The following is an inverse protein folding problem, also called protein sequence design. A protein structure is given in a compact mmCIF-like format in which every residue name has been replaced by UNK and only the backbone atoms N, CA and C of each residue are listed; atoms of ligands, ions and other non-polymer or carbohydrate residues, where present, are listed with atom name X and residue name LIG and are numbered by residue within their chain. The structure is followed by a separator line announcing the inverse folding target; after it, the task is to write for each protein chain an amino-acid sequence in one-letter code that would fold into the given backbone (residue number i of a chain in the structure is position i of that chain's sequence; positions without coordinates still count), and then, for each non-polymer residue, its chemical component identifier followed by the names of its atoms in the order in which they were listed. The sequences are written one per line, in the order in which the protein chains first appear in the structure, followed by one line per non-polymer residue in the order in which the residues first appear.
data_IF_440616339607
#
_entry.id   IF_440616339607
#
_cell.length_a   1.000
_cell.length_b   1.000
_cell.length_c   1.000
_cell.angle_alpha   90.00
_cell.angle_beta   90.00
_cell.angle_gamma   90.00
#
_symmetry.space_group_name_H-M   'P 1'
#
loop_
_entity.id
_entity.type
_entity.pdbx_description
1 polymer ?
#
# COMPACT_ATOMS: atom_id res chain seq x y z
N UNK A 1 -1.16 31.96 -51.97
CA UNK A 1 -0.49 32.00 -50.58
C UNK A 1 -1.38 31.67 -49.55
N UNK A 2 -1.59 30.16 -49.31
CA UNK A 2 -2.16 29.69 -48.42
C UNK A 2 -1.52 29.22 -47.30
N UNK A 3 -1.65 29.87 -45.70
CA UNK A 3 -0.90 29.55 -44.46
C UNK A 3 -0.93 28.35 -44.41
N UNK A 4 0.15 27.27 -44.05
CA UNK A 4 -0.09 26.20 -43.40
C UNK A 4 -0.05 27.10 -42.02
N UNK A 5 -1.51 26.62 -41.34
CA UNK A 5 -1.37 26.13 -40.16
C UNK A 5 -0.95 24.79 -39.29
N UNK A 6 -0.04 25.49 -38.39
CA UNK A 6 1.20 24.30 -37.33
C UNK A 6 -0.13 23.67 -36.72
N UNK A 7 -0.01 22.72 -36.61
CA UNK A 7 -0.90 21.33 -35.70
C UNK A 7 0.15 21.29 -34.82
N UNK A 8 0.23 22.11 -33.71
CA UNK A 8 1.36 21.26 -32.78
C UNK A 8 0.55 20.54 -31.71
N UNK A 9 0.51 19.12 -32.37
CA UNK A 9 0.12 18.44 -31.30
C UNK A 9 0.73 18.32 -29.92
N UNK A 10 -0.31 18.41 -28.72
CA UNK A 10 -0.09 18.83 -27.40
C UNK A 10 -0.26 16.93 -26.80
N UNK A 11 1.35 16.84 -26.86
CA UNK A 11 1.55 15.57 -25.66
C UNK A 11 0.68 15.90 -24.29
N UNK A 12 -0.14 14.99 -24.36
CA UNK A 12 -0.73 14.41 -23.10
C UNK A 12 0.71 14.09 -21.75
N UNK A 13 0.94 15.11 -21.47
CA UNK A 13 1.98 14.94 -20.25
C UNK A 13 1.28 13.58 -19.69
N UNK A 14 1.80 12.39 -19.68
CA UNK A 14 1.15 10.76 -19.02
C UNK A 14 1.94 10.95 -17.53
N UNK A 15 1.50 11.36 -16.34
CA UNK A 15 1.27 11.80 -15.50
C UNK A 15 1.74 10.38 -14.70
N UNK A 16 2.73 9.76 -14.48
CA UNK A 16 3.95 8.84 -14.09
C UNK A 16 3.09 8.46 -12.73
N UNK A 17 2.02 7.04 -12.83
CA UNK A 17 1.23 6.69 -11.79
C UNK A 17 1.93 6.32 -10.41
N UNK A 18 2.16 7.10 -9.42
CA UNK A 18 2.82 7.01 -8.02
C UNK A 18 2.49 5.61 -7.27
N UNK A 19 3.07 4.59 -6.95
CA UNK A 19 2.66 3.62 -5.97
C UNK A 19 3.30 3.31 -5.00
N UNK A 20 2.92 3.97 -3.67
CA UNK A 20 3.98 3.39 -2.32
C UNK A 20 3.41 2.35 -2.08
N UNK A 21 4.44 1.71 -1.18
CA UNK A 21 5.00 -0.23 -1.09
C UNK A 21 5.03 -0.08 0.51
N UNK A 22 4.18 -0.49 1.62
CA UNK A 22 5.21 -0.63 2.68
C UNK A 22 5.15 -1.75 2.87
N UNK A 23 6.35 -2.14 2.89
CA UNK A 23 7.07 -3.52 3.28
C UNK A 23 7.18 -4.08 4.51
N UNK A 24 6.64 -4.53 4.97
CA UNK A 24 6.12 -5.16 6.74
C UNK A 24 7.01 -6.43 7.01
N UNK A 25 8.04 -6.25 5.95
CA UNK A 25 9.00 -7.98 6.75
C UNK A 25 10.39 -7.18 6.93
N UNK A 26 10.48 -8.16 8.12
CA UNK A 26 12.74 -7.61 8.80
C UNK A 26 13.31 -7.92 7.56
N UNK A 27 13.03 -9.34 6.60
CA UNK A 27 13.72 -9.91 5.50
C UNK A 27 13.69 -9.04 4.17
N UNK A 28 14.97 -8.37 3.94
CA UNK A 28 15.38 -7.98 2.51
C UNK A 28 15.22 -8.61 1.42
N UNK A 29 15.60 -9.61 1.68
CA UNK A 29 15.73 -10.99 1.05
C UNK A 29 15.03 -11.98 1.03
N UNK A 30 13.33 -12.42 1.70
CA UNK A 30 12.39 -12.64 2.54
C UNK A 30 11.33 -13.00 1.37
N UNK A 31 10.84 -14.23 1.60
CA UNK A 31 9.47 -14.66 0.71
C UNK A 31 8.87 -13.58 0.06
N UNK A 32 8.42 -12.71 0.86
CA UNK A 32 7.44 -11.17 0.53
C UNK A 32 8.25 -10.59 -0.26
N UNK A 33 9.56 -10.12 -0.09
CA UNK A 33 10.40 -9.70 -0.76
C UNK A 33 10.59 -10.16 -2.37
N UNK A 34 10.45 -11.77 -2.33
CA UNK A 34 10.73 -12.46 -3.65
C UNK A 34 9.52 -12.62 -4.37
N UNK A 35 8.10 -12.23 -3.66
CA UNK A 35 7.35 -11.91 -4.10
C UNK A 35 6.76 -10.70 -4.78
N UNK A 36 7.10 -9.58 -4.26
CA UNK A 36 7.14 -8.41 -4.39
C UNK A 36 7.90 -7.77 -5.74
N UNK A 37 9.31 -8.81 -5.83
CA UNK A 37 9.77 -8.40 -7.22
C UNK A 37 9.56 -8.58 -8.60
N UNK A 38 8.84 -9.23 -9.36
CA UNK A 38 7.88 -9.64 -10.22
C UNK A 38 6.55 -8.22 -10.59
N UNK A 39 6.34 -8.32 -9.40
CA UNK A 39 4.72 -7.05 -9.16
C UNK A 39 5.54 -5.88 -9.58
N UNK A 40 6.42 -5.50 -8.70
CA UNK A 40 7.16 -4.03 -8.81
C UNK A 40 7.66 -4.04 -9.75
N UNK A 41 8.45 -4.67 -10.92
CA UNK A 41 9.17 -4.91 -12.17
C UNK A 41 7.65 -4.50 -13.34
N UNK A 42 6.22 -5.08 -13.17
CA UNK A 42 5.36 -6.03 -14.00
C UNK A 42 5.04 -3.74 -13.98
N UNK A 43 5.01 -3.25 -12.98
CA UNK A 43 4.49 -2.12 -12.65
C UNK A 43 5.27 -0.98 -13.29
N UNK A 44 6.79 -1.15 -13.24
CA UNK A 44 7.48 -0.13 -13.64
C UNK A 44 7.46 -0.06 -15.27
N UNK A 45 7.41 -1.47 -15.75
CA UNK A 45 6.99 -1.72 -17.37
C UNK A 45 5.83 -0.78 -18.10
N UNK A 46 4.68 -0.57 -17.03
CA UNK A 46 3.61 -0.06 -17.46
C UNK A 46 3.65 1.37 -16.70
N UNK A 47 4.98 1.82 -17.16
CA UNK A 47 4.93 3.42 -16.54
C UNK A 47 4.64 3.69 -15.22
N UNK A 48 4.33 2.96 -14.12
CA UNK A 48 4.07 3.44 -12.63
C UNK A 48 5.43 3.54 -11.80
N UNK A 49 6.01 4.88 -11.12
CA UNK A 49 6.81 4.83 -10.38
C UNK A 49 6.55 4.06 -9.19
N UNK A 50 7.70 3.13 -8.56
CA UNK A 50 7.26 2.49 -7.47
C UNK A 50 8.43 2.65 -6.49
N UNK A 51 7.86 2.89 -5.10
CA UNK A 51 8.97 3.50 -4.04
C UNK A 51 8.23 2.48 -2.36
N UNK A 52 9.43 2.08 -2.10
CA UNK A 52 8.91 1.03 -1.33
C UNK A 52 10.19 1.46 -0.07
N UNK A 53 9.02 1.60 0.56
CA UNK A 53 9.13 2.04 2.49
C UNK A 53 9.12 1.06 3.61
N UNK A 54 10.52 0.78 4.19
CA UNK A 54 10.70 -0.73 5.09
C UNK A 54 10.34 -0.30 6.05
N UNK A 55 9.21 -0.03 7.31
CA UNK A 55 8.65 0.26 8.61
C UNK A 55 9.79 -0.34 9.51
N UNK A 56 10.17 -1.53 9.23
CA UNK A 56 11.55 -2.06 10.40
C UNK A 56 12.71 -1.31 10.16
N UNK A 57 13.24 -0.53 9.38
CA UNK A 57 14.50 0.38 9.35
C UNK A 57 14.30 1.68 9.96
N UNK A 58 12.92 2.34 10.49
CA UNK A 58 12.49 3.69 10.49
C UNK A 58 12.10 3.64 12.20
N UNK A 59 12.54 4.73 12.98
CA UNK A 59 11.77 5.09 14.69
C UNK A 59 10.24 5.12 13.92
N UNK A 60 9.83 4.16 14.84
CA UNK A 60 8.02 3.90 14.78
C UNK A 60 7.61 3.64 16.07
N UNK A 61 6.71 4.53 16.44
CA UNK A 61 5.97 4.14 17.64
C UNK A 61 4.58 3.82 17.70
N UNK A 62 4.02 3.02 18.49
CA UNK A 62 2.46 2.45 18.26
C UNK A 62 1.45 3.84 19.05
N UNK A 63 0.27 4.03 17.96
CA UNK A 63 -0.79 5.12 18.23
C UNK A 63 -0.31 5.22 19.89
N UNK A 64 -1.27 6.01 20.62
CA UNK A 64 -1.34 6.13 21.76
C UNK A 64 -2.71 6.65 21.83
N UNK A 65 -3.48 6.30 20.83
CA UNK A 65 -5.18 7.34 20.65
C UNK A 65 -5.27 8.37 21.55
N UNK A 66 -4.04 9.79 21.46
CA UNK A 66 -4.13 10.43 22.37
C UNK A 66 -5.35 11.56 21.34
N UNK A 67 -5.46 11.30 20.16
CA UNK A 67 -6.56 12.38 19.35
C UNK A 67 -6.08 13.64 18.91
N UNK A 68 -4.74 13.83 19.54
CA UNK A 68 -4.02 15.58 18.66
C UNK A 68 -4.24 15.56 17.18
N UNK A 69 -4.28 14.37 16.57
CA UNK A 69 -4.03 14.21 15.05
C UNK A 69 -5.98 14.82 14.03
N UNK A 70 -6.54 14.93 15.33
CA UNK A 70 -7.94 15.21 15.21
C UNK A 70 -8.41 16.83 15.30
N UNK A 71 -7.43 17.38 15.68
CA UNK A 71 -7.46 19.07 16.23
C UNK A 71 -7.26 20.03 14.75
N UNK A 72 -6.69 19.63 13.80
CA UNK A 72 -6.40 19.52 12.42
C UNK A 72 -7.34 19.04 11.33
N UNK A 73 -7.36 19.58 10.55
CA UNK A 73 -8.12 18.32 8.99
C UNK A 73 -7.33 18.63 8.23
N UNK A 74 -6.37 19.65 8.10
CA UNK A 74 -5.53 19.71 6.82
C UNK A 74 -4.14 18.68 6.76
N UNK A 75 -3.82 18.69 7.88
CA UNK A 75 -2.60 18.16 8.57
C UNK A 75 -2.67 16.48 8.92
N UNK A 76 -1.36 15.69 8.89
CA UNK A 76 -1.28 14.40 9.80
C UNK A 76 -1.30 15.12 11.27
N UNK A 77 -0.90 15.66 11.64
CA UNK A 77 -1.03 16.50 13.08
C UNK A 77 -0.53 15.66 14.36
N UNK A 78 0.53 14.38 14.20
CA UNK A 78 0.57 13.42 15.09
C UNK A 78 1.26 14.07 16.46
N UNK A 79 0.97 13.79 17.71
CA UNK A 79 1.96 14.50 18.35
C UNK A 79 2.88 13.69 18.84
N UNK A 80 3.42 12.45 18.27
CA UNK A 80 4.48 11.58 18.26
C UNK A 80 5.61 11.86 17.43
N UNK A 81 6.52 12.30 17.64
CA UNK A 81 7.32 12.83 16.63
C UNK A 81 8.62 11.70 16.46
N UNK A 82 8.48 11.04 15.40
CA UNK A 82 9.36 10.13 15.02
C UNK A 82 9.15 10.08 13.11
N UNK A 83 9.62 8.65 12.40
CA UNK A 83 9.72 8.86 11.02
C UNK A 83 8.36 8.25 10.26
N UNK A 84 7.43 8.42 10.75
CA UNK A 84 5.46 8.56 10.49
C UNK A 84 5.48 9.61 10.16
N UNK A 85 5.52 10.66 9.73
CA UNK A 85 5.22 11.96 8.92
C UNK A 85 5.75 11.73 7.68
N UNK A 86 7.17 10.96 7.44
CA UNK A 86 7.47 10.85 5.85
C UNK A 86 6.47 9.89 5.61
N UNK A 87 6.30 8.92 6.09
CA UNK A 87 5.42 7.32 5.65
C UNK A 87 4.14 8.34 5.28
N UNK A 88 3.26 9.22 5.79
CA UNK A 88 2.10 9.71 5.86
C UNK A 88 2.01 10.95 4.88
N UNK A 89 3.35 11.18 4.21
CA UNK A 89 3.65 12.14 3.24
C UNK A 89 3.77 11.82 1.92
N UNK A 90 4.46 10.40 1.62
CA UNK A 90 4.11 9.57 0.54
C UNK A 90 3.18 8.60 0.02
N UNK A 91 2.28 8.64 1.37
CA UNK A 91 0.96 7.74 1.13
C UNK A 91 -0.05 8.60 1.07
N UNK A 92 0.02 10.34 1.09
CA UNK A 92 -0.74 11.14 0.97
C UNK A 92 -0.62 11.29 -0.70
N UNK A 93 0.46 11.30 -1.44
CA UNK A 93 1.08 11.28 -2.78
C UNK A 93 1.07 10.63 -3.61
N UNK A 94 0.66 9.23 -3.16
CA UNK A 94 0.92 8.30 -4.04
C UNK A 94 -0.67 7.77 -4.86
N UNK A 95 -0.85 7.06 -5.51
CA UNK A 95 -2.41 6.84 -5.93
C UNK A 95 -2.84 5.46 -5.75
N UNK A 96 -1.90 4.46 -5.65
CA UNK A 96 -1.58 3.09 -5.00
C UNK A 96 -1.15 2.85 -3.80
N UNK A 97 -1.41 2.56 -2.50
CA UNK A 97 -1.06 1.75 -1.73
C UNK A 97 -1.00 0.32 -1.28
N UNK A 98 0.40 -0.18 -1.41
CA UNK A 98 0.63 -1.53 -1.71
C UNK A 98 0.85 -1.61 0.10
N UNK A 99 0.35 -2.72 0.81
CA UNK A 99 0.25 -3.58 1.94
C UNK A 99 1.23 -4.92 1.73
N UNK A 100 2.56 -4.57 1.66
CA UNK A 100 2.99 -5.67 1.49
C UNK A 100 3.76 -6.43 2.83
N UNK A 101 3.44 -7.47 3.13
CA UNK A 101 3.47 -8.15 4.40
C UNK A 101 3.58 -9.60 4.44
N UNK A 102 4.47 -10.19 5.18
CA UNK A 102 4.53 -11.91 5.97
C UNK A 102 3.26 -11.51 6.92
N UNK A 103 2.36 -12.95 7.12
CA UNK A 103 1.82 -13.45 8.02
C UNK A 103 2.48 -13.39 9.45
N UNK A 104 2.38 -12.60 10.65
CA UNK A 104 2.35 -13.20 11.95
C UNK A 104 1.09 -13.50 12.28
N UNK A 105 0.67 -14.45 13.16
CA UNK A 105 -0.41 -14.60 14.08
C UNK A 105 -1.65 -14.13 13.26
N UNK A 106 -1.88 -14.87 11.98
CA UNK A 106 -3.20 -14.15 11.45
C UNK A 106 -3.05 -12.57 10.53
N UNK A 107 -2.10 -12.24 10.97
CA UNK A 107 -2.12 -10.39 11.00
C UNK A 107 -1.24 -9.97 10.11
N UNK A 108 -0.95 -8.61 9.95
CA UNK A 108 0.29 -8.22 9.39
C UNK A 108 1.40 -8.13 10.67
N UNK A 109 2.40 -7.67 10.16
CA UNK A 109 3.79 -7.02 11.44
C UNK A 109 3.41 -6.42 12.27
N UNK A 110 3.76 -6.53 13.72
CA UNK A 110 3.77 -5.45 14.86
C UNK A 110 4.13 -4.28 14.23
N UNK A 111 5.04 -3.71 13.12
CA UNK A 111 5.62 -2.26 13.05
C UNK A 111 4.80 -1.73 11.58
N UNK A 112 4.50 -2.92 10.46
CA UNK A 112 2.71 -2.90 9.96
C UNK A 112 1.71 -1.77 10.66
N UNK A 113 1.28 -2.64 11.41
CA UNK A 113 -0.07 -2.79 12.38
C UNK A 113 0.29 -1.24 12.89
N UNK A 114 1.73 -0.72 13.92
CA UNK A 114 1.39 0.54 14.02
C UNK A 114 1.51 1.63 13.08
N UNK A 115 2.18 1.35 11.98
CA UNK A 115 1.70 2.29 10.85
C UNK A 115 0.01 2.74 10.45
N UNK A 116 -0.68 1.61 10.18
CA UNK A 116 -1.83 1.52 9.79
C UNK A 116 -2.33 1.79 11.23
N UNK A 117 -2.65 2.07 11.90
CA UNK A 117 -3.20 2.25 13.35
C UNK A 117 -3.18 3.96 13.33
N UNK A 118 -1.65 4.65 13.04
CA UNK A 118 -1.40 5.82 13.50
C UNK A 118 -1.97 6.35 12.00
N UNK A 119 -2.20 5.98 10.56
CA UNK A 119 -2.61 6.15 9.32
C UNK A 119 -4.44 6.20 9.48
N UNK A 120 -5.06 5.54 10.04
CA UNK A 120 -6.22 5.51 10.47
C UNK A 120 -6.93 6.72 10.82
N UNK A 121 -6.01 6.92 12.45
CA UNK A 121 -6.31 8.22 13.14
C UNK A 121 -5.35 9.46 12.72
N UNK A 122 -4.76 9.55 11.90
CA UNK A 122 -3.71 10.65 11.10
C UNK A 122 -4.81 10.94 9.90
N UNK A 123 -5.24 10.13 9.21
CA UNK A 123 -5.70 10.43 7.77
C UNK A 123 -7.24 10.70 8.19
N UNK A 124 -8.31 9.75 8.83
CA UNK A 124 -9.35 10.15 9.26
C UNK A 124 -9.95 10.79 9.82
N UNK A 125 -10.04 12.15 9.53
CA UNK A 125 -10.85 13.30 10.85
C UNK A 125 -12.10 12.80 11.49
N UNK A 126 -12.32 11.61 11.59
CA UNK A 126 -13.25 11.25 12.38
C UNK A 126 -13.76 11.44 13.55
N UNK A 127 -12.43 11.26 14.47
CA UNK A 127 -12.67 10.59 16.02
C UNK A 127 -12.79 12.21 16.87
N UNK A 128 -12.66 13.51 16.54
CA UNK A 128 -13.05 14.20 16.96
C UNK A 128 -14.14 14.95 17.39
N UNK A 129 -14.26 15.90 18.19
CA UNK A 129 -15.70 16.64 18.55
C UNK A 129 -16.75 16.67 17.29
N UNK A 130 -16.25 16.94 16.40
CA UNK A 130 -16.48 16.92 15.20
C UNK A 130 -16.16 16.26 13.82
N UNK A 131 -16.73 15.44 13.03
CA UNK A 131 -16.73 14.53 12.25
C UNK A 131 -15.64 15.30 10.71
N UNK A 132 -14.96 15.50 10.71
CA UNK A 132 -13.94 15.90 9.64
C UNK A 132 -14.06 15.20 8.45
N UNK A 133 -13.47 15.10 7.27
CA UNK A 133 -12.70 14.57 6.22
C UNK A 133 -11.88 13.53 6.40
N UNK A 134 -12.23 12.17 5.25
CA UNK A 134 -10.97 11.49 5.27
C UNK A 134 -9.74 11.79 4.30
N UNK A 135 -8.44 12.55 4.33
CA UNK A 135 -7.87 13.16 4.16
C UNK A 135 -6.65 12.24 2.67
N UNK A 136 -7.49 10.89 2.85
CA UNK A 136 -7.01 9.49 1.35
C UNK A 136 -8.30 9.33 0.73
N UNK A 137 -9.68 9.59 1.14
CA UNK A 137 -10.58 9.49 0.67
C UNK A 137 -10.43 8.64 -0.87
N UNK A 138 -11.03 7.53 -1.61
CA UNK A 138 -10.46 7.39 -3.30
C UNK A 138 -9.43 6.61 -3.38
N UNK A 139 -8.58 6.51 -2.62
CA UNK A 139 -7.00 6.33 -2.37
C UNK A 139 -7.31 4.55 -2.73
N UNK A 140 -6.41 3.94 -3.98
CA UNK A 140 -6.42 2.74 -3.92
C UNK A 140 -5.36 1.73 -3.22
N UNK A 141 -6.11 0.70 -2.71
CA UNK A 141 -5.64 0.11 -1.88
C UNK A 141 -5.39 -1.71 -2.16
N UNK A 142 -4.22 -2.15 -2.16
CA UNK A 142 -3.54 -3.72 -2.81
C UNK A 142 -2.85 -4.64 -1.64
N UNK A 143 -3.02 -5.56 -1.46
CA UNK A 143 -2.19 -6.79 -0.78
C UNK A 143 -1.32 -7.62 -1.72
N UNK A 144 0.04 -7.35 -0.46
CA UNK A 144 1.25 -8.53 -1.03
C UNK A 144 1.67 -9.16 0.02
N UNK A 145 1.20 -10.35 -0.06
CA UNK A 145 1.04 -10.81 1.33
C UNK A 145 2.09 -12.30 1.18
N UNK A 146 2.45 -13.00 2.05
CA UNK A 146 3.13 -14.42 2.21
C UNK A 146 2.55 -15.11 3.43
N UNK A 147 2.26 -16.21 3.67
CA UNK A 147 2.05 -16.83 5.10
C UNK A 147 2.08 -18.02 4.86
N UNK A 148 2.08 -19.13 5.57
CA UNK A 148 2.95 -20.65 6.55
C UNK A 148 1.51 -21.67 6.31
N UNK A 149 0.30 -21.44 5.83
CA UNK A 149 -0.85 -21.48 5.46
C UNK A 149 -1.19 -21.56 4.56
N UNK A 150 -2.06 -22.23 3.65
CA UNK A 150 -3.04 -22.15 2.32
C UNK A 150 -3.72 -20.53 2.61
N UNK A 151 -3.19 -19.41 2.02
CA UNK A 151 -3.97 -18.32 1.87
C UNK A 151 -5.92 -18.16 2.19
N UNK A 152 -6.21 -18.95 1.69
CA UNK A 152 -7.80 -19.12 2.24
C UNK A 152 -7.78 -19.28 4.01
N UNK A 153 -6.94 -19.88 4.68
CA UNK A 153 -6.44 -19.87 6.02
C UNK A 153 -5.21 -19.08 6.84
N UNK A 154 -4.58 -18.51 6.13
CA UNK A 154 -3.40 -18.11 6.49
C UNK A 154 -3.65 -16.44 6.43
N UNK A 155 -4.12 -15.87 5.36
CA UNK A 155 -3.83 -14.52 5.01
C UNK A 155 -5.84 -14.07 5.39
N UNK A 156 -7.12 -14.68 5.33
CA UNK A 156 -8.39 -14.33 5.20
C UNK A 156 -8.56 -13.34 6.28
N UNK A 157 -7.97 -13.35 7.51
CA UNK A 157 -8.64 -12.58 8.51
C UNK A 157 -7.50 -11.09 8.39
N UNK A 158 -6.40 -11.37 8.02
CA UNK A 158 -5.85 -9.82 7.27
C UNK A 158 -6.08 -9.47 6.19
N UNK A 159 -6.69 -10.26 5.04
CA UNK A 159 -7.75 -9.58 3.64
C UNK A 159 -8.78 -9.04 4.37
N UNK A 160 -9.88 -9.95 5.53
CA UNK A 160 -11.17 -9.20 5.86
C UNK A 160 -10.54 -7.99 6.81
N UNK A 161 -9.80 -7.82 7.23
CA UNK A 161 -9.09 -6.60 7.80
C UNK A 161 -9.16 -5.76 7.63
N UNK A 162 -8.24 -5.71 6.24
CA UNK A 162 -8.77 -4.32 5.40
C UNK A 162 -9.04 -4.00 4.38
N UNK A 163 -10.61 -5.16 4.13
CA UNK A 163 -11.57 -4.65 3.86
C UNK A 163 -12.17 -3.71 4.16
N UNK A 164 -12.63 -3.97 5.62
CA UNK A 164 -13.04 -3.10 6.96
C UNK A 164 -12.58 -1.66 7.01
N UNK A 165 -10.76 -1.70 7.08
CA UNK A 165 -9.89 -0.48 7.09
C UNK A 165 -10.61 0.37 6.22
N UNK A 166 -10.53 -0.60 5.04
CA UNK A 166 -10.58 0.42 3.46
C UNK A 166 -11.94 1.35 3.11
N UNK A 167 -13.39 0.11 3.61
CA UNK A 167 -14.93 0.88 3.62
C UNK A 167 -14.86 1.63 5.22
N UNK A 168 -14.01 1.39 6.19
CA UNK A 168 -13.83 2.79 6.71
C UNK A 168 -13.39 4.16 6.82
N UNK A 169 -12.38 3.83 5.60
CA UNK A 169 -11.67 5.28 5.19
C UNK A 169 -11.92 5.49 3.83
N UNK A 170 -13.05 5.33 3.54
CA UNK A 170 -13.08 5.84 2.18
C UNK A 170 -12.37 5.40 0.67
N UNK A 171 -11.72 4.12 1.27
CA UNK A 171 -10.63 3.78 0.30
C UNK A 171 -10.94 2.36 -0.70
N UNK A 172 -10.57 2.65 -2.22
CA UNK A 172 -11.19 1.47 -2.72
C UNK A 172 -9.59 0.05 -2.55
N UNK A 173 -10.57 -0.82 -2.54
CA UNK A 173 -9.53 -2.06 -1.71
C UNK A 173 -9.44 -2.64 -3.53
N UNK A 174 -8.06 -3.36 -3.90
CA UNK A 174 -8.10 -3.89 -5.50
C UNK A 174 -7.88 -5.14 -5.42
N UNK A 175 -7.95 -5.62 -4.05
CA UNK A 175 -7.49 -7.35 -4.24
C UNK A 175 -6.36 -7.52 -3.30
N UNK A 176 -5.57 -9.08 -3.20
CA UNK A 176 -4.74 -9.78 -2.31
C UNK A 176 -4.04 -10.63 -3.73
N UNK A 177 -2.67 -10.24 -3.23
CA UNK A 177 -1.32 -11.44 -4.62
C UNK A 177 -1.51 -12.37 -3.04
N UNK A 178 -1.30 -13.41 -2.62
CA UNK A 178 -0.90 -14.47 -1.57
C UNK A 178 0.31 -15.17 -2.10
N UNK A 179 1.01 -15.43 -1.10
CA UNK A 179 1.72 -16.82 -1.42
C UNK A 179 2.30 -17.84 -0.34
N UNK A 180 1.52 -19.15 -0.51
CA UNK A 180 2.16 -19.87 0.17
C UNK A 180 3.68 -20.15 0.46
N UNK A 181 4.07 -20.05 1.87
CA UNK A 181 5.59 -20.65 2.25
C UNK A 181 5.20 -22.21 2.67
N UNK A 182 5.59 -23.20 1.72
CA UNK A 182 5.73 -24.34 2.38
C UNK A 182 6.83 -24.78 3.31
N UNK A 183 8.03 -23.79 3.92
CA UNK A 183 8.73 -24.00 5.11
C UNK A 183 9.73 -24.21 4.32
N UNK A 184 10.96 -24.84 5.55
CA UNK A 184 11.97 -24.04 5.04
C UNK A 184 13.21 -25.17 3.81
N UNK A 185 12.19 -26.03 3.46
CA UNK A 185 12.69 -27.28 2.40
C UNK A 185 12.06 -26.96 1.36
N UNK A 186 11.55 -25.82 1.59
CA UNK A 186 10.78 -25.10 -0.19
C UNK A 186 11.14 -24.30 -0.83
N UNK A 187 11.50 -24.24 -2.60
CA UNK A 187 11.72 -23.51 -2.97
C UNK A 187 10.44 -22.38 -3.00
N UNK A 188 10.46 -20.99 -3.25
CA UNK A 188 8.61 -20.51 -2.17
C UNK A 188 9.06 -19.36 -3.79
N UNK A 189 9.38 -19.10 -4.58
CA UNK A 189 9.45 -18.66 -6.14
C UNK A 189 9.65 -19.63 -7.02
N UNK A 190 8.53 -19.64 -7.79
CA UNK A 190 8.06 -20.60 -9.02
C UNK A 190 7.60 -19.85 -9.69
N UNK A 191 7.76 -20.25 -11.13
CA UNK A 191 7.45 -19.30 -12.27
C UNK A 191 5.66 -18.95 -12.59
N UNK A 192 5.06 -20.41 -11.54
CA UNK A 192 3.44 -19.88 -11.51
C UNK A 192 3.17 -18.69 -10.78
N UNK A 193 3.61 -17.98 -9.30
CA UNK A 193 4.00 -17.52 -8.21
C UNK A 193 4.49 -15.51 -9.29
N UNK A 194 5.23 -16.39 -9.80
CA UNK A 194 6.42 -15.17 -10.78
C UNK A 194 5.18 -14.28 -11.31
N UNK A 195 4.40 -15.63 -12.62
CA UNK A 195 3.34 -14.73 -13.48
C UNK A 195 1.91 -13.97 -12.54
N UNK A 196 1.73 -15.19 -11.69
CA UNK A 196 0.39 -14.35 -11.31
C UNK A 196 0.64 -13.06 -10.24
N UNK A 197 1.83 -12.92 -9.70
CA UNK A 197 2.33 -11.21 -9.41
C UNK A 197 2.30 -10.39 -10.92
N UNK A 198 2.58 -10.99 -12.08
CA UNK A 198 2.54 -10.14 -13.22
C UNK A 198 0.96 -9.16 -13.63
N UNK A 199 0.36 -10.23 -13.69
CA UNK A 199 -0.75 -9.97 -13.84
C UNK A 199 -1.78 -9.66 -12.47
N UNK A 200 -1.58 -9.83 -10.87
CA UNK A 200 -1.66 -8.95 -10.33
C UNK A 200 -1.50 -7.45 -10.87
N UNK A 201 -0.30 -7.24 -10.79
CA UNK A 201 0.47 -5.69 -11.16
C UNK A 201 -0.57 -5.18 -12.12
N UNK A 202 -0.62 -5.90 -13.56
CA UNK A 202 -1.60 -5.53 -14.22
C UNK A 202 -2.95 -5.17 -14.17
N UNK A 203 -3.59 -6.03 -13.69
CA UNK A 203 -4.91 -5.75 -12.87
C UNK A 203 -4.92 -4.05 -12.17
N UNK A 204 -3.98 -3.79 -11.18
CA UNK A 204 -4.26 -2.79 -10.57
C UNK A 204 -4.42 -1.42 -11.32
N UNK A 205 -3.16 -1.44 -12.43
CA UNK A 205 -3.23 -0.41 -13.29
C UNK A 205 -4.75 -0.27 -14.05
N UNK A 206 -5.21 -0.91 -14.46
CA UNK A 206 -6.79 -1.41 -15.07
C UNK A 206 -7.71 -1.06 -14.54
N UNK A 207 -7.35 -1.40 -12.93
CA UNK A 207 -8.49 -0.58 -12.04
C UNK A 207 -8.47 0.66 -11.47
N UNK A 208 -7.30 1.19 -11.63
CA UNK A 208 -6.72 2.40 -11.26
C UNK A 208 -7.24 3.75 -12.71
N UNK A 209 -7.81 3.38 -13.53
CA UNK A 209 -8.37 4.14 -14.59
C UNK A 209 -9.93 4.34 -14.56
N UNK A 210 -10.58 3.31 -14.11
CA UNK A 210 -11.97 3.27 -13.67
C UNK A 210 -12.12 4.49 -12.59
#
# INVERSE_FOLDING_TARGET
MRSEADETGGEALHMEKQVCILMGSPRKTGNTAALLRPFTAELEKLGCRCETVWPYDLDLRPCRACRTCQRDWNIFGCAIRDDMEEIFRRVLACEVLVLATPIYSWYCTPPMKAVLDRLVYGMNKYYGEKKGPALWAGKAVALVTTCGYPPEKGADLWESGVKRYCKHSQLRYLGMLAGHDHGYNSVFMEDEKANRAREFARSLVLNTEK
#
